data_IF_406301838099
#
_entry.id   IF_406301838099
#
_cell.length_a   1.000
_cell.length_b   1.000
_cell.length_c   1.000
_cell.angle_alpha   90.00
_cell.angle_beta   90.00
_cell.angle_gamma   90.00
#
_symmetry.space_group_name_H-M   'P 1'
#
loop_
_entity.id
_entity.type
_entity.pdbx_description
1 polymer ?
#
# COMPACT_ATOMS: atom_id res chain seq x y z
N UNK A 1 -16.08 3.85 -0.54
CA UNK A 1 -15.13 3.16 -0.46
C UNK A 1 -14.18 2.22 0.39
N UNK A 2 -12.51 1.77 -0.11
CA UNK A 2 -12.71 0.64 0.65
C UNK A 2 -10.95 1.10 1.79
N UNK A 3 -10.53 0.53 2.76
CA UNK A 3 -9.85 0.68 3.83
C UNK A 3 -8.49 -0.06 3.20
N UNK A 4 -7.71 -0.13 2.61
CA UNK A 4 -6.58 -1.09 2.45
C UNK A 4 -5.34 -0.29 3.67
N UNK A 5 -4.43 -1.45 4.00
CA UNK A 5 -4.06 -2.27 4.76
C UNK A 5 -2.87 -3.02 4.07
N UNK A 6 -1.36 -2.19 3.76
CA UNK A 6 -0.20 -2.55 2.79
C UNK A 6 1.08 -2.59 3.50
N UNK A 7 1.57 -3.38 2.79
CA UNK A 7 3.52 -3.44 3.17
C UNK A 7 3.69 -3.04 2.01
N UNK A 8 4.91 -2.22 2.32
CA UNK A 8 5.94 -1.78 0.87
C UNK A 8 7.02 -1.50 1.35
N UNK A 9 7.92 -1.90 -0.16
CA UNK A 9 9.44 -1.87 0.45
C UNK A 9 9.84 -1.49 -0.85
N UNK A 10 11.06 -0.48 0.23
CA UNK A 10 11.40 0.62 -1.59
C UNK A 10 13.02 0.93 -0.98
N UNK A 11 14.17 1.71 -2.18
CA UNK A 11 15.58 1.86 -1.94
C UNK A 11 15.65 2.72 -0.85
N UNK A 12 14.39 3.41 -0.02
CA UNK A 12 14.21 4.25 1.22
C UNK A 12 14.68 3.01 2.33
N UNK A 13 14.03 1.82 2.40
CA UNK A 13 14.00 1.33 3.45
C UNK A 13 15.23 1.06 3.76
N UNK A 14 16.53 1.14 4.44
CA UNK A 14 17.56 0.90 4.86
C UNK A 14 18.10 0.24 5.96
N UNK A 15 16.66 -0.41 6.74
CA UNK A 15 17.02 -1.02 7.52
C UNK A 15 16.66 -2.39 7.16
N UNK A 16 16.37 -2.55 5.69
CA UNK A 16 16.19 -3.86 4.93
C UNK A 16 14.20 -4.42 5.61
N UNK A 17 13.88 -3.91 6.44
CA UNK A 17 12.32 -3.52 7.06
C UNK A 17 11.09 -3.25 6.09
N UNK A 18 9.81 -3.85 5.82
CA UNK A 18 8.75 -3.50 5.11
C UNK A 18 8.58 -2.50 5.86
N UNK A 19 7.29 -1.52 5.27
CA UNK A 19 6.56 -0.21 6.22
C UNK A 19 5.44 -1.14 5.89
N UNK A 20 4.28 -0.40 6.66
CA UNK A 20 3.19 -0.84 7.07
C UNK A 20 2.11 0.55 6.75
N UNK A 21 1.25 0.24 5.49
CA UNK A 21 0.47 1.83 5.64
C UNK A 21 -0.81 1.25 5.07
N UNK A 22 -2.01 1.89 5.73
CA UNK A 22 -3.37 2.24 5.32
C UNK A 22 -3.65 3.42 5.04
N UNK A 23 -4.76 3.14 3.75
CA UNK A 23 -5.53 4.16 3.27
C UNK A 23 -6.91 3.75 2.77
N UNK A 24 -7.46 4.91 2.78
CA UNK A 24 -9.12 4.61 2.18
C UNK A 24 -9.23 5.43 1.07
N UNK A 25 -9.18 4.84 0.28
CA UNK A 25 -9.84 4.82 -1.64
C UNK A 25 -10.91 4.23 -1.85
N UNK A 26 -11.54 4.78 -3.44
CA UNK A 26 -12.02 4.21 -3.66
C UNK A 26 -12.01 2.66 -4.45
N UNK A 27 -11.08 2.05 -4.52
CA UNK A 27 -10.58 0.67 -5.02
C UNK A 27 -8.95 0.15 -4.84
N UNK A 28 -8.74 -0.67 -4.32
CA UNK A 28 -7.28 -1.07 -4.47
C UNK A 28 -6.41 -0.75 -5.87
N UNK A 29 -6.80 -0.64 -7.13
CA UNK A 29 -6.32 -0.30 -8.49
C UNK A 29 -5.98 1.77 -7.40
N UNK A 30 -6.51 2.70 -7.04
CA UNK A 30 -6.42 3.54 -6.86
C UNK A 30 -5.52 3.55 -5.70
N UNK A 31 -5.36 2.61 -4.83
CA UNK A 31 -4.23 2.37 -3.70
C UNK A 31 -3.06 2.69 -4.81
N UNK A 32 -2.90 1.38 -5.58
CA UNK A 32 -1.99 0.77 -6.18
C UNK A 32 -0.74 2.23 -6.86
N UNK A 33 -1.95 3.01 -7.32
CA UNK A 33 -1.78 4.14 -8.55
C UNK A 33 -1.36 5.20 -7.68
N UNK A 34 -1.94 5.59 -6.76
CA UNK A 34 -1.43 6.70 -5.66
C UNK A 34 -0.15 6.47 -5.22
N UNK A 35 0.18 5.67 -4.46
CA UNK A 35 1.38 5.67 -3.65
C UNK A 35 2.26 5.27 -4.93
N UNK A 36 2.04 4.22 -5.97
CA UNK A 36 3.10 4.31 -7.25
C UNK A 36 3.54 2.72 -6.60
N UNK A 37 2.85 1.86 -6.23
CA UNK A 37 2.97 0.86 -5.83
C UNK A 37 3.55 -0.34 -7.09
N UNK A 38 4.26 -1.40 -7.05
CA UNK A 38 5.08 -2.09 -7.96
C UNK A 38 5.75 -1.40 -9.01
N UNK A 39 5.99 -0.24 -9.01
CA UNK A 39 6.79 0.60 -10.02
C UNK A 39 7.88 0.55 -9.51
N UNK A 40 8.19 1.46 -8.46
CA UNK A 40 9.26 2.28 -7.44
C UNK A 40 9.82 1.17 -6.75
N UNK A 41 8.60 0.45 -6.10
CA UNK A 41 8.42 0.00 -4.72
C UNK A 41 8.08 -1.83 -4.59
N UNK A 42 8.09 -2.84 -3.96
CA UNK A 42 7.32 -4.12 -4.04
C UNK A 42 6.40 -3.35 -3.00
N UNK A 43 5.38 -4.06 -3.23
CA UNK A 43 4.02 -4.20 -2.24
C UNK A 43 3.38 -5.77 -2.05
N UNK A 44 2.42 -5.22 -1.13
CA UNK A 44 1.55 -6.43 -0.33
C UNK A 44 0.39 -6.43 0.08
N UNK A 45 -0.67 -6.82 -0.22
CA UNK A 45 -1.72 -6.07 0.26
C UNK A 45 -1.88 -6.84 1.55
N UNK A 46 -2.26 -6.48 2.93
CA UNK A 46 -2.21 -6.92 3.83
C UNK A 46 -4.37 -7.40 3.71
N UNK A 47 -4.93 -6.55 3.96
CA UNK A 47 -5.94 -6.83 3.88
C UNK A 47 -6.80 -5.47 2.92
N UNK A 48 -8.36 -5.92 3.13
CA UNK A 48 -9.10 -4.47 2.48
C UNK A 48 -10.67 -4.79 3.50
N UNK A 49 -10.65 -3.80 3.54
CA UNK A 49 -12.34 -3.72 4.30
C UNK A 49 -12.88 -2.53 3.80
N UNK A 50 -14.47 -2.84 3.86
CA UNK A 50 -15.22 -1.67 3.47
C UNK A 50 -15.18 -0.45 4.54
N UNK A 51 -15.31 1.00 4.07
CA UNK A 51 -14.45 2.03 4.56
C UNK A 51 -16.32 2.83 4.19
N UNK A 52 -16.89 3.38 4.96
CA UNK A 52 -18.03 4.02 4.63
C UNK A 52 -17.85 5.69 4.61
#
# INVERSE_FOLDING_TARGET
MKKITFEYFDDYCRDGKWRTQTCTVPSVEECIKIYGLGVDCQYRIISVEDAE
#
